data_IF_407372780300
#
_entry.id   IF_407372780300
#
_cell.length_a   1.000
_cell.length_b   1.000
_cell.length_c   1.000
_cell.angle_alpha   90.00
_cell.angle_beta   90.00
_cell.angle_gamma   90.00
#
_symmetry.space_group_name_H-M   'P 1'
#
loop_
_entity.id
_entity.type
_entity.pdbx_description
1 polymer ?
#
# COMPACT_ATOMS: atom_id res chain seq x y z
N UNK A 1 27.27 -2.98 20.43
CA UNK A 1 27.24 -4.10 19.22
C UNK A 1 27.14 -5.33 19.90
N UNK A 2 26.29 -6.01 20.25
CA UNK A 2 25.97 -7.58 20.02
C UNK A 2 25.63 -8.63 18.91
N UNK A 3 25.25 -7.88 18.18
CA UNK A 3 24.73 -8.20 17.05
C UNK A 3 25.75 -8.87 15.89
N UNK A 4 26.14 -7.63 15.22
CA UNK A 4 27.52 -7.78 14.56
C UNK A 4 28.63 -8.16 15.01
N UNK A 5 28.97 -8.26 16.50
CA UNK A 5 29.86 -9.23 16.79
C UNK A 5 30.25 -10.73 17.25
N UNK A 6 28.65 -10.79 17.06
CA UNK A 6 27.85 -12.54 17.37
C UNK A 6 28.01 -13.10 16.14
N UNK A 7 27.64 -12.44 14.58
CA UNK A 7 26.70 -12.83 13.77
C UNK A 7 27.49 -12.51 12.08
N UNK A 8 27.94 -13.55 11.98
CA UNK A 8 29.01 -13.81 10.50
C UNK A 8 27.74 -13.50 9.50
N UNK A 9 27.61 -12.69 8.07
CA UNK A 9 27.20 -12.44 6.95
C UNK A 9 27.09 -13.56 6.30
N UNK A 10 26.23 -14.51 5.61
CA UNK A 10 26.43 -15.14 4.36
C UNK A 10 25.16 -14.77 2.85
N UNK A 11 25.98 -14.45 2.43
CA UNK A 11 25.33 -13.81 0.98
C UNK A 11 24.38 -14.65 1.03
N UNK A 12 22.92 -14.08 0.52
CA UNK A 12 21.54 -14.61 -0.17
C UNK A 12 21.18 -15.78 1.13
N UNK A 13 21.53 -15.34 2.65
CA UNK A 13 21.37 -16.74 3.17
C UNK A 13 20.91 -15.59 4.55
N UNK A 14 21.74 -15.14 4.90
CA UNK A 14 21.63 -14.46 6.24
C UNK A 14 22.61 -12.94 6.74
N UNK A 15 21.93 -12.04 6.09
CA UNK A 15 22.85 -10.63 5.99
C UNK A 15 21.92 -9.91 7.01
N UNK A 16 22.89 -8.77 6.89
CA UNK A 16 22.07 -7.63 7.97
C UNK A 16 21.53 -6.43 7.04
N UNK A 17 20.55 -6.21 8.14
CA UNK A 17 19.72 -5.10 6.81
C UNK A 17 20.78 -3.99 6.94
N UNK A 18 20.63 -3.13 5.65
CA UNK A 18 21.32 -1.62 5.28
C UNK A 18 20.76 -0.92 6.34
N UNK A 19 21.47 0.16 6.71
CA UNK A 19 20.91 1.35 7.73
C UNK A 19 22.12 2.43 7.61
N UNK A 20 21.49 3.59 7.69
CA UNK A 20 21.72 4.89 8.04
C UNK A 20 21.14 6.03 8.69
N UNK A 21 22.01 6.12 9.76
CA UNK A 21 22.36 7.32 10.81
C UNK A 21 21.49 8.50 10.11
N UNK A 22 20.68 8.88 10.47
CA UNK A 22 19.60 10.06 10.08
C UNK A 22 20.03 11.16 11.69
N UNK A 23 20.71 12.24 11.41
CA UNK A 23 20.36 13.25 12.25
C UNK A 23 19.08 14.11 11.79
N UNK A 24 18.71 14.76 13.04
CA UNK A 24 17.52 15.62 13.64
C UNK A 24 17.26 16.51 12.62
N UNK A 25 16.64 17.46 11.71
CA UNK A 25 16.95 18.10 10.52
C UNK A 25 17.39 17.62 9.74
N UNK A 26 18.35 17.03 9.30
CA UNK A 26 18.63 16.09 7.75
C UNK A 26 17.25 15.64 6.94
N UNK A 27 16.80 16.63 6.23
CA UNK A 27 15.33 16.12 5.73
C UNK A 27 15.80 15.43 4.37
N UNK A 28 16.92 16.33 3.93
CA UNK A 28 17.45 15.76 2.76
C UNK A 28 17.78 14.57 2.09
N UNK A 29 18.42 14.05 3.18
CA UNK A 29 18.89 13.03 3.25
C UNK A 29 18.00 11.91 3.04
N UNK A 30 16.94 11.57 4.29
CA UNK A 30 15.77 10.97 4.27
C UNK A 30 14.88 11.48 2.96
N UNK A 31 14.90 12.22 2.43
CA UNK A 31 13.98 12.12 1.18
C UNK A 31 14.61 11.25 0.11
N UNK A 32 15.95 11.60 0.17
CA UNK A 32 16.69 10.78 -0.77
C UNK A 32 16.68 9.11 -0.74
N UNK A 33 17.01 9.07 0.56
CA UNK A 33 16.57 7.18 0.80
C UNK A 33 15.16 6.91 0.66
N UNK A 34 14.43 7.83 0.87
CA UNK A 34 12.70 7.29 0.83
C UNK A 34 12.62 6.92 -0.94
N UNK A 35 13.12 7.58 -1.90
CA UNK A 35 12.59 8.17 -3.54
C UNK A 35 13.83 6.75 -3.64
N UNK A 36 15.40 6.56 -3.50
CA UNK A 36 15.99 4.92 -3.85
C UNK A 36 15.54 3.83 -3.35
N UNK A 37 14.65 3.76 -1.92
CA UNK A 37 13.40 2.56 -1.34
C UNK A 37 12.73 2.67 -2.76
N UNK A 38 11.95 3.58 -2.99
CA UNK A 38 10.88 2.86 -4.02
C UNK A 38 11.34 2.82 -5.47
N UNK A 39 12.62 3.57 -5.75
CA UNK A 39 13.03 3.28 -7.55
C UNK A 39 13.27 1.53 -7.25
N UNK A 40 14.12 1.36 -6.26
CA UNK A 40 14.59 -0.34 -5.99
C UNK A 40 13.37 -0.95 -6.07
N UNK A 41 12.25 -0.64 -5.88
CA UNK A 41 10.58 -1.64 -5.58
C UNK A 41 10.74 -2.38 -4.32
N UNK A 42 11.38 -1.67 -3.06
CA UNK A 42 11.16 -1.92 -1.79
C UNK A 42 9.89 -0.97 -1.16
N UNK A 43 9.58 -1.99 -0.52
CA UNK A 43 8.03 -1.50 0.12
C UNK A 43 8.49 0.16 0.94
N UNK A 44 9.40 0.22 1.31
CA UNK A 44 9.79 1.89 2.18
C UNK A 44 11.32 1.26 2.94
N UNK A 45 10.63 2.17 3.70
CA UNK A 45 11.93 2.15 5.45
C UNK A 45 11.21 2.30 6.64
N UNK A 46 11.94 1.90 7.41
CA UNK A 46 11.68 1.46 8.76
C UNK A 46 12.38 2.90 9.96
N UNK A 47 12.04 3.41 10.25
CA UNK A 47 12.57 4.58 11.32
C UNK A 47 12.51 4.20 12.34
N UNK A 48 13.83 4.07 13.17
CA UNK A 48 13.96 3.14 14.30
C UNK A 48 15.10 4.81 15.46
N UNK A 49 14.65 4.81 16.24
CA UNK A 49 14.95 5.65 17.60
C UNK A 49 16.40 4.85 17.65
N UNK A 50 17.48 5.43 17.96
CA UNK A 50 18.67 4.69 18.21
C UNK A 50 18.71 4.29 19.64
N UNK A 51 17.87 5.19 20.21
CA UNK A 51 17.69 4.78 22.09
C UNK A 51 16.79 4.06 22.05
N UNK A 52 15.98 3.63 21.39
CA UNK A 52 14.68 2.76 21.62
C UNK A 52 14.75 1.23 22.33
N UNK A 53 14.11 1.12 23.25
CA UNK A 53 14.36 -0.17 23.79
C UNK A 53 13.20 -1.29 23.44
N UNK A 54 13.65 -2.45 23.16
CA UNK A 54 12.70 -3.91 22.43
C UNK A 54 11.80 -3.79 23.30
N UNK A 55 10.45 -3.57 22.81
CA UNK A 55 9.13 -3.91 23.94
C UNK A 55 8.44 -4.89 23.33
N UNK A 56 8.16 -6.11 24.09
CA UNK A 56 7.54 -7.08 23.04
C UNK A 56 5.61 -6.52 23.17
N UNK A 57 5.00 -6.31 22.17
CA UNK A 57 3.23 -5.92 21.78
C UNK A 57 3.47 -4.77 21.82
N UNK A 58 4.31 -3.30 21.93
CA UNK A 58 4.47 -2.11 21.70
C UNK A 58 4.93 -1.95 20.38
N UNK A 59 4.23 -0.75 19.65
CA UNK A 59 4.92 -0.19 18.46
C UNK A 59 5.60 1.49 18.47
N UNK A 60 6.87 1.09 18.69
CA UNK A 60 8.14 2.22 18.49
C UNK A 60 8.86 2.49 17.52
N UNK A 61 8.38 1.49 16.43
CA UNK A 61 9.36 1.89 14.95
C UNK A 61 8.36 2.34 13.90
N UNK A 62 8.18 3.49 13.52
CA UNK A 62 7.92 4.14 11.96
C UNK A 62 7.98 3.41 10.93
N UNK A 63 7.02 3.08 10.49
CA UNK A 63 6.97 2.87 8.47
C UNK A 63 6.81 4.11 8.17
N UNK A 64 7.86 4.18 6.73
CA UNK A 64 7.27 4.70 6.04
C UNK A 64 7.23 4.29 4.81
N UNK A 65 6.68 4.18 3.71
CA UNK A 65 5.85 3.34 2.64
C UNK A 65 5.42 4.49 1.45
N UNK A 66 5.75 4.08 0.37
CA UNK A 66 5.16 4.88 -0.94
C UNK A 66 3.34 5.24 -0.71
N UNK A 67 2.63 4.23 -0.31
CA UNK A 67 1.06 4.60 -0.05
C UNK A 67 0.79 5.68 1.36
N UNK A 68 1.90 5.85 1.81
CA UNK A 68 1.59 7.20 3.01
C UNK A 68 1.89 8.26 2.49
N UNK A 69 3.23 8.24 1.05
CA UNK A 69 3.29 10.15 0.85
C UNK A 69 2.36 10.54 0.10
N UNK A 70 2.68 11.81 0.02
CA UNK A 70 1.69 12.91 -0.55
C UNK A 70 0.51 12.67 -0.41
N UNK A 71 -0.37 12.67 1.08
CA UNK A 71 -1.55 11.75 1.20
C UNK A 71 -1.95 10.48 0.36
N UNK A 72 -1.42 9.46 0.37
CA UNK A 72 -1.56 8.94 -0.61
C UNK A 72 -1.73 8.93 -2.14
N UNK A 73 -1.60 9.79 -2.81
CA UNK A 73 -1.34 10.56 -4.02
C UNK A 73 -0.56 9.45 -5.10
N UNK A 74 0.35 9.43 -3.85
CA UNK A 74 1.50 8.51 -4.74
C UNK A 74 1.26 6.48 -4.62
N UNK A 75 0.09 6.28 -4.25
CA UNK A 75 -0.56 5.28 -4.21
C UNK A 75 -0.60 4.98 -5.63
N UNK A 76 -0.70 3.50 -6.63
CA UNK A 76 -1.00 3.28 -7.19
C UNK A 76 -2.79 2.90 -7.44
N UNK A 77 -3.61 3.83 -7.44
CA UNK A 77 -5.02 3.67 -7.32
C UNK A 77 -5.99 3.17 -9.29
N UNK A 78 -6.61 2.97 -8.92
CA UNK A 78 -7.64 2.24 -10.34
C UNK A 78 -9.19 2.46 -9.80
N UNK A 79 -10.01 3.11 -10.63
CA UNK A 79 -11.17 3.52 -10.62
C UNK A 79 -12.10 2.10 -11.00
N UNK A 80 -12.90 1.56 -10.01
CA UNK A 80 -13.31 0.03 -10.34
C UNK A 80 -14.80 -0.09 -9.93
N UNK A 81 -15.34 -0.95 -10.67
CA UNK A 81 -16.70 -1.04 -10.56
C UNK A 81 -17.12 -1.90 -9.75
N UNK A 82 -17.92 -2.05 -8.62
CA UNK A 82 -18.46 -2.97 -8.11
C UNK A 82 -19.21 -4.10 -8.79
N UNK A 83 -18.69 -5.30 -8.87
CA UNK A 83 -19.24 -6.65 -10.13
C UNK A 83 -20.44 -7.30 -8.85
N UNK A 84 -19.78 -7.20 -7.52
CA UNK A 84 -20.45 -7.84 -7.02
C UNK A 84 -20.26 -8.16 -4.83
N UNK A 85 -20.81 -8.85 -4.36
CA UNK A 85 -20.19 -8.80 -2.52
C UNK A 85 -20.11 -9.97 -2.50
N UNK A 86 -19.47 -10.02 -1.27
CA UNK A 86 -19.63 -11.53 -0.29
C UNK A 86 -19.83 -11.05 1.07
N UNK A 87 -20.17 -11.91 2.13
CA UNK A 87 -21.07 -11.78 3.04
C UNK A 87 -19.71 -11.55 4.16
N UNK A 88 -19.77 -10.63 5.07
CA UNK A 88 -19.13 -11.06 5.56
C UNK A 88 -18.72 -11.64 7.64
N UNK A 89 -18.14 -11.60 7.87
CA UNK A 89 -18.03 -12.55 9.33
C UNK A 89 -17.91 -12.07 10.23
N UNK A 90 -18.06 -12.02 11.61
CA UNK A 90 -17.84 -12.09 12.74
C UNK A 90 -18.87 -10.90 12.95
N UNK A 91 -18.32 -9.59 13.36
CA UNK A 91 -19.43 -8.37 13.42
C UNK A 91 -20.08 -8.22 12.32
N UNK A 92 -19.43 -8.26 11.11
CA UNK A 92 -20.25 -7.55 9.89
C UNK A 92 -20.89 -8.86 9.51
N UNK A 93 -21.62 -10.30 10.05
CA UNK A 93 -22.04 -11.36 9.68
C UNK A 93 -23.28 -10.92 9.50
N UNK A 94 -23.80 -11.13 7.92
CA UNK A 94 -24.97 -11.08 7.53
C UNK A 94 -25.28 -9.98 6.50
N UNK A 95 -24.12 -8.71 6.26
CA UNK A 95 -24.25 -7.71 5.56
C UNK A 95 -22.36 -7.96 4.40
N UNK A 96 -23.05 -7.41 3.39
CA UNK A 96 -22.25 -7.54 2.29
C UNK A 96 -21.09 -6.64 2.66
N UNK A 97 -19.91 -7.07 2.96
CA UNK A 97 -18.46 -6.44 3.60
C UNK A 97 -17.43 -6.47 2.40
N UNK A 98 -17.17 -7.38 1.62
CA UNK A 98 -16.14 -7.67 0.64
C UNK A 98 -16.82 -7.56 -0.88
N UNK A 99 -15.87 -6.73 -1.42
CA UNK A 99 -16.88 -6.24 -2.62
C UNK A 99 -15.81 -6.97 -3.90
N UNK A 100 -16.64 -7.96 -4.87
CA UNK A 100 -15.72 -7.94 -5.90
C UNK A 100 -15.71 -6.73 -7.04
N UNK A 101 -14.43 -6.58 -6.83
CA UNK A 101 -13.79 -5.00 -7.95
C UNK A 101 -13.87 -5.28 -9.72
N UNK A 102 -14.00 -4.85 -10.45
CA UNK A 102 -13.91 -5.45 -11.77
C UNK A 102 -13.65 -4.06 -13.11
N UNK A 103 -13.30 -4.37 -13.71
CA UNK A 103 -13.48 -3.41 -14.83
C UNK A 103 -14.28 -3.64 -16.59
N UNK A 104 -14.71 -2.90 -17.03
CA UNK A 104 -15.25 -3.36 -18.19
C UNK A 104 -14.37 -3.19 -19.43
N UNK A 105 -14.26 -4.29 -20.35
CA UNK A 105 -13.55 -4.57 -21.58
C UNK A 105 -14.44 -4.44 -22.39
N UNK A 106 -14.41 -3.21 -23.28
CA UNK A 106 -14.92 -2.89 -24.40
C UNK A 106 -15.02 -4.12 -25.56
N UNK A 107 -13.18 -4.30 -25.57
CA UNK A 107 -13.68 -5.22 -26.76
C UNK A 107 -14.10 -6.78 -26.73
N UNK A 108 -14.74 -7.00 -25.56
CA UNK A 108 -15.45 -8.30 -25.58
C UNK A 108 -16.95 -8.02 -24.84
N UNK A 109 -17.52 -6.26 -24.63
CA UNK A 109 -18.30 -6.47 -24.06
C UNK A 109 -18.96 -7.04 -22.58
N UNK A 110 -17.82 -7.29 -21.85
CA UNK A 110 -17.93 -7.69 -20.65
C UNK A 110 -17.11 -7.35 -19.54
N UNK A 111 -17.44 -7.21 -18.65
CA UNK A 111 -16.82 -6.82 -16.91
C UNK A 111 -15.98 -8.17 -16.86
N UNK A 112 -14.56 -8.06 -16.32
CA UNK A 112 -13.65 -8.91 -15.74
C UNK A 112 -13.12 -8.25 -13.96
N UNK A 113 -12.70 -8.99 -13.73
CA UNK A 113 -12.43 -9.08 -12.00
C UNK A 113 -10.81 -9.29 -11.77
N UNK A 114 -10.52 -7.80 -11.26
CA UNK A 114 -9.58 -7.19 -10.53
C UNK A 114 -8.70 -7.62 -9.16
N UNK A 115 -10.09 -7.51 -8.27
CA UNK A 115 -9.65 -7.66 -6.92
C UNK A 115 -10.66 -8.10 -5.88
N UNK A 116 -10.99 -8.25 -4.16
CA UNK A 116 -11.68 -8.60 -3.69
C UNK A 116 -11.63 -7.70 -3.14
N UNK A 117 -11.98 -6.53 -2.58
CA UNK A 117 -12.06 -5.33 -1.43
C UNK A 117 -12.97 -5.43 -0.69
N UNK A 118 -12.72 -5.38 0.51
CA UNK A 118 -13.28 -4.94 1.78
C UNK A 118 -12.60 -4.11 3.27
N UNK A 119 -11.64 -3.19 2.63
CA UNK A 119 -11.42 -2.21 3.73
C UNK A 119 -11.34 -1.08 3.67
N UNK A 120 -11.20 0.06 3.94
CA UNK A 120 -11.43 1.49 3.76
C UNK A 120 -12.73 2.26 4.13
N UNK A 121 -13.85 1.30 4.31
CA UNK A 121 -15.15 1.91 4.72
C UNK A 121 -15.26 1.86 6.22
N UNK A 122 -15.51 3.19 6.72
CA UNK A 122 -16.33 2.92 8.14
C UNK A 122 -17.61 2.23 8.57
N UNK A 123 -17.89 1.67 9.78
CA UNK A 123 -18.68 1.00 9.67
C UNK A 123 -20.33 1.40 9.42
N UNK A 124 -20.36 3.12 9.59
CA UNK A 124 -21.66 3.72 9.58
C UNK A 124 -21.62 3.50 7.68
N UNK A 125 -20.25 3.66 6.88
CA UNK A 125 -20.36 3.99 5.44
C UNK A 125 -20.83 2.77 4.73
N UNK A 126 -20.52 1.66 5.26
CA UNK A 126 -20.94 0.24 5.18
C UNK A 126 -22.05 -0.08 5.30
N UNK A 127 -23.10 0.31 6.20
CA UNK A 127 -24.02 -0.21 6.42
C UNK A 127 -25.20 0.81 5.50
N UNK A 128 -24.67 2.06 4.99
CA UNK A 128 -25.15 3.07 3.86
C UNK A 128 -25.40 2.27 2.71
N UNK A 129 -23.72 1.67 2.12
CA UNK A 129 -23.75 1.04 0.96
C UNK A 129 -24.28 0.06 1.12
N UNK A 130 -24.68 -0.71 1.92
CA UNK A 130 -25.58 -1.99 2.32
C UNK A 130 -27.27 -2.16 1.60
N UNK A 131 -27.29 -0.80 2.24
CA UNK A 131 -28.88 -0.34 1.88
C UNK A 131 -29.20 0.08 0.81
N UNK A 132 -27.99 1.33 0.12
CA UNK A 132 -28.26 1.62 -1.43
C UNK A 132 -28.18 -0.16 -1.90
N UNK A 133 -27.39 -0.74 -1.79
CA UNK A 133 -26.83 -2.27 -3.00
C UNK A 133 -28.23 -2.82 -2.51
N UNK A 134 -28.85 -2.87 -1.46
CA UNK A 134 -29.55 -3.91 -1.03
C UNK A 134 -30.53 -4.29 -2.23
N UNK A 135 -31.37 -3.39 -3.42
CA UNK A 135 -31.97 -3.14 -4.54
C UNK A 135 -31.48 -3.64 -5.52
N UNK A 136 -30.29 -3.39 -5.52
CA UNK A 136 -29.68 -3.52 -6.98
C UNK A 136 -28.86 -4.62 -6.79
N UNK A 137 -28.54 -5.57 -6.06
CA UNK A 137 -27.92 -6.71 -5.70
C UNK A 137 -28.66 -8.20 -6.02
N UNK A 138 -28.80 -8.91 -6.64
CA UNK A 138 -29.13 -10.27 -6.75
C UNK A 138 -28.10 -11.51 -6.08
N UNK A 139 -29.14 -12.14 -4.70
CA UNK A 139 -28.12 -13.26 -4.21
C UNK A 139 -27.99 -14.28 -5.02
N UNK A 140 -26.68 -14.85 -5.15
CA UNK A 140 -26.52 -16.54 -5.86
C UNK A 140 -26.11 -17.28 -5.05
N UNK A 141 -25.64 -17.02 -4.28
CA UNK A 141 -24.90 -18.20 -3.16
C UNK A 141 -23.74 -18.84 -3.68
N UNK A 142 -22.59 -17.74 -4.53
CA UNK A 142 -21.42 -18.56 -4.80
C UNK A 142 -21.99 -19.81 -5.81
N UNK A 143 -23.20 -19.84 -6.57
CA UNK A 143 -23.06 -20.86 -7.77
C UNK A 143 -22.95 -20.38 -8.77
N UNK A 144 -21.92 -21.22 -9.82
CA UNK A 144 -21.20 -20.15 -10.81
C UNK A 144 -22.05 -20.60 -12.24
N UNK A 145 -23.45 -21.33 -11.90
CA UNK A 145 -24.07 -21.40 -12.92
C UNK A 145 -24.90 -20.34 -12.81
N UNK A 146 -25.38 -19.59 -12.23
CA UNK A 146 -26.14 -18.31 -11.70
C UNK A 146 -25.45 -17.32 -12.33
N UNK A 147 -24.21 -16.79 -12.60
CA UNK A 147 -23.05 -16.24 -12.99
C UNK A 147 -24.22 -15.21 -14.45
N UNK A 148 -23.98 -14.25 -14.33
CA UNK A 148 -25.00 -13.59 -15.60
C UNK A 148 -23.42 -13.38 -16.96
N UNK A 149 -23.66 -13.72 -17.60
CA UNK A 149 -23.04 -14.16 -18.76
C UNK A 149 -22.05 -12.74 -19.20
N UNK A 150 -22.07 -11.43 -19.12
CA UNK A 150 -21.52 -10.59 -18.88
C UNK A 150 -20.38 -10.55 -17.80
N UNK A 151 -20.31 -11.04 -16.41
CA UNK A 151 -19.78 -11.05 -15.84
C UNK A 151 -18.78 -12.22 -16.29
N UNK A 152 -17.33 -11.79 -16.60
CA UNK A 152 -16.02 -12.74 -16.51
C UNK A 152 -15.31 -13.20 -15.49
N UNK A 153 -15.85 -14.57 -14.39
CA UNK A 153 -15.17 -14.69 -13.27
C UNK A 153 -14.88 -15.97 -12.86
N UNK A 154 -13.71 -16.35 -12.36
CA UNK A 154 -12.92 -17.62 -12.39
C UNK A 154 -14.20 -18.60 -11.06
N UNK A 155 -14.20 -19.81 -11.02
CA UNK A 155 -14.93 -20.33 -9.80
C UNK A 155 -14.37 -19.99 -8.98
N UNK A 156 -13.17 -20.26 -8.27
CA UNK A 156 -12.34 -19.47 -7.06
C UNK A 156 -13.19 -18.32 -6.51
N UNK A 157 -14.04 -17.22 -7.63
CA UNK A 157 -13.66 -15.56 -6.96
C UNK A 157 -15.79 -15.52 -7.05
N UNK A 158 -16.58 -16.64 -7.27
CA UNK A 158 -17.45 -16.53 -7.43
C UNK A 158 -18.24 -16.08 -6.29
N UNK A 159 -19.05 -14.55 -6.51
CA UNK A 159 -19.57 -13.83 -5.18
C UNK A 159 -20.97 -14.40 -4.24
N UNK A 160 -21.11 -14.19 -3.11
CA UNK A 160 -22.42 -14.20 -2.85
C UNK A 160 -23.79 -13.58 -3.67
N UNK A 161 -23.25 -12.06 -3.84
CA UNK A 161 -24.40 -11.48 -4.98
C UNK A 161 -23.68 -10.65 -5.81
N UNK A 162 -24.33 -10.69 -6.80
CA UNK A 162 -23.86 -9.68 -8.21
C UNK A 162 -24.72 -8.82 -8.09
N UNK A 163 -24.46 -7.87 -8.68
CA UNK A 163 -25.08 -6.52 -9.64
C UNK A 163 -26.01 -7.36 -10.63
N UNK A 164 -27.15 -6.41 -10.29
CA UNK A 164 -28.71 -6.57 -11.42
C UNK A 164 -28.22 -6.22 -12.74
N UNK A 165 -27.88 -4.73 -12.92
CA UNK A 165 -27.14 -4.69 -13.82
C UNK A 165 -26.17 -3.55 -14.14
N UNK A 166 -24.55 -4.24 -14.23
CA UNK A 166 -23.15 -3.33 -14.15
C UNK A 166 -23.13 -2.09 -14.40
N UNK A 167 -24.38 -1.83 -15.64
CA UNK A 167 -24.20 0.17 -15.77
C UNK A 167 -24.59 0.73 -14.34
N UNK A 168 -25.72 0.20 -13.42
CA UNK A 168 -26.29 0.84 -12.23
C UNK A 168 -25.25 0.49 -11.64
N UNK A 169 -23.80 -0.12 -11.25
CA UNK A 169 -23.17 -0.36 -10.30
C UNK A 169 -22.20 1.39 -9.77
N UNK A 170 -22.29 1.10 -8.49
CA UNK A 170 -21.16 1.80 -8.25
C UNK A 170 -19.84 2.10 -8.96
N UNK A 171 -19.07 3.47 -9.03
CA UNK A 171 -17.01 3.07 -9.26
C UNK A 171 -16.81 3.65 -8.23
N UNK A 172 -15.62 2.50 -7.49
CA UNK A 172 -14.79 2.88 -6.33
C UNK A 172 -13.23 3.10 -6.87
N UNK A 173 -12.97 4.04 -6.15
CA UNK A 173 -11.39 4.27 -6.31
C UNK A 173 -10.80 3.26 -5.21
N UNK A 174 -10.09 2.53 -5.66
CA UNK A 174 -9.66 1.76 -4.93
C UNK A 174 -7.69 2.04 -5.31
N UNK A 175 -7.29 1.81 -4.36
CA UNK A 175 -5.59 2.29 -3.65
C UNK A 175 -5.34 0.79 -3.39
N UNK A 176 -3.90 0.49 -3.84
CA UNK A 176 -3.32 -0.61 -3.57
C UNK A 176 -1.73 -0.34 -3.16
N UNK A 177 -0.98 -0.97 -2.83
CA UNK A 177 0.34 -1.53 -2.64
C UNK A 177 0.95 -1.32 -3.79
N UNK A 178 0.67 -1.93 -4.95
CA UNK A 178 0.83 -2.62 -6.09
C UNK A 178 0.51 -3.55 -6.98
N UNK A 179 0.26 -3.26 -8.02
CA UNK A 179 -0.53 -3.97 -9.12
C UNK A 179 0.43 -5.32 -9.23
N UNK A 180 -0.38 -6.37 -9.37
CA UNK A 180 0.64 -8.00 -8.74
C UNK A 180 -0.74 -8.35 -10.53
N UNK A 181 0.44 -9.75 -10.47
CA UNK A 181 0.17 -11.06 -11.16
C UNK A 181 -0.74 -11.85 -10.22
N UNK A 182 -2.10 -12.38 -10.87
CA UNK A 182 -2.95 -13.28 -10.22
C UNK A 182 -3.78 -14.24 -11.09
N UNK A 183 -3.67 -15.40 -11.09
CA UNK A 183 -3.61 -16.57 -11.65
C UNK A 183 -5.43 -16.87 -12.01
N UNK A 184 -6.19 -15.93 -10.43
CA UNK A 184 -7.81 -15.94 -10.47
C UNK A 184 -8.29 -14.95 -11.00
N UNK A 185 -7.90 -13.86 -11.14
CA UNK A 185 -8.32 -12.64 -11.98
C UNK A 185 -8.66 -12.51 -13.43
N UNK A 186 -9.94 -12.07 -13.79
CA UNK A 186 -9.88 -12.29 -14.97
C UNK A 186 -9.49 -11.22 -16.08
N UNK A 187 -8.67 -9.68 -15.56
CA UNK A 187 -8.54 -8.49 -15.90
C UNK A 187 -7.45 -8.64 -16.35
N UNK A 188 -7.02 -9.81 -17.46
CA UNK A 188 -5.92 -10.00 -17.83
C UNK A 188 -4.65 -10.52 -16.61
N UNK A 189 -5.01 -10.76 -16.06
CA UNK A 189 -4.32 -11.93 -14.77
C UNK A 189 -3.66 -10.38 -13.79
N UNK A 190 -4.23 -9.45 -13.62
CA UNK A 190 -3.82 -8.29 -12.78
C UNK A 190 -4.98 -8.14 -11.51
N UNK A 191 -4.11 -7.96 -10.69
CA UNK A 191 -4.72 -7.38 -9.53
C UNK A 191 -3.91 -6.67 -8.51
N UNK A 192 -4.82 -6.18 -7.67
CA UNK A 192 -4.36 -5.13 -6.71
C UNK A 192 -3.46 -5.59 -5.24
N UNK A 193 -2.39 -5.29 -4.79
CA UNK A 193 -2.23 -6.12 -3.31
C UNK A 193 -2.46 -5.25 -2.35
N UNK A 194 -3.12 -5.43 -1.24
CA UNK A 194 -3.41 -4.33 -0.35
C UNK A 194 -4.09 -3.51 -0.65
N UNK A 195 -5.69 -3.64 -1.03
CA UNK A 195 -6.61 -2.75 -1.93
C UNK A 195 -7.26 -2.77 -1.18
N UNK A 196 -7.48 -1.62 -0.55
CA UNK A 196 -8.63 -0.36 -0.10
C UNK A 196 -9.42 0.35 -0.70
N UNK A 197 -9.99 0.60 -0.65
CA UNK A 197 -11.75 1.51 -1.16
C UNK A 197 -10.79 2.89 -0.35
N UNK A 198 -10.96 4.29 -1.21
CA UNK A 198 -10.32 5.20 -0.92
C UNK A 198 -11.51 6.88 -1.05
N UNK A 199 -12.30 6.25 -1.89
CA UNK A 199 -13.05 6.85 -2.46
C UNK A 199 -14.55 6.86 -3.23
N UNK A 200 -15.30 6.42 -2.57
CA UNK A 200 -16.68 6.52 -3.66
C UNK A 200 -16.85 7.29 -4.97
N UNK A 201 -16.74 7.20 -6.00
CA UNK A 201 -17.04 8.10 -6.98
C UNK A 201 -18.36 8.27 -7.65
N UNK A 202 -18.92 9.02 -7.30
CA UNK A 202 -19.98 9.41 -7.30
C UNK A 202 -20.09 10.52 -8.63
N UNK A 203 -18.71 10.70 -9.10
CA UNK A 203 -18.91 11.40 -10.76
C UNK A 203 -18.53 10.85 -11.83
N UNK A 204 -18.20 9.06 -11.37
CA UNK A 204 -17.91 8.19 -12.14
C UNK A 204 -19.18 7.11 -12.62
N UNK A 205 -19.24 6.16 -14.08
CA UNK A 205 -19.63 5.47 -13.79
C UNK A 205 -19.22 4.52 -14.72
N UNK A 206 -19.43 3.49 -14.92
CA UNK A 206 -19.64 2.40 -15.65
C UNK A 206 -18.93 2.27 -16.95
N UNK A 207 -19.22 3.15 -17.56
CA UNK A 207 -18.01 3.43 -19.29
C UNK A 207 -16.74 4.31 -19.11
N UNK A 208 -16.79 5.60 -17.49
CA UNK A 208 -15.77 6.43 -17.86
C UNK A 208 -14.86 5.94 -16.26
N UNK A 209 -15.09 4.29 -15.64
CA UNK A 209 -14.47 3.35 -14.74
C UNK A 209 -12.99 3.40 -15.58
N UNK A 210 -11.89 2.58 -15.07
CA UNK A 210 -10.70 2.13 -15.57
C UNK A 210 -11.16 1.64 -16.44
N UNK A 211 -11.02 1.43 -17.50
CA UNK A 211 -11.07 0.19 -18.55
C UNK A 211 -9.92 -0.85 -18.77
N UNK A 212 -10.15 -2.40 -19.24
CA UNK A 212 -8.62 -3.14 -19.22
C UNK A 212 -7.35 -2.36 -19.74
N UNK A 213 -7.91 -1.57 -21.05
CA UNK A 213 -6.12 -0.74 -21.35
C UNK A 213 -6.00 -0.33 -20.31
N UNK A 214 -6.45 0.87 -19.73
CA UNK A 214 -6.11 1.86 -19.02
C UNK A 214 -5.11 0.74 -17.83
N UNK A 215 -6.12 -0.14 -17.59
CA UNK A 215 -5.45 -0.92 -16.08
C UNK A 215 -4.20 -1.83 -16.40
N UNK A 216 -4.42 -2.09 -17.63
CA UNK A 216 -2.80 -3.07 -18.27
C UNK A 216 -1.59 -1.82 -17.91
N UNK A 217 -1.95 -0.71 -18.42
CA UNK A 217 -0.81 0.44 -19.06
C UNK A 217 -0.73 0.98 -17.38
N UNK A 218 -1.63 0.92 -16.15
CA UNK A 218 -1.05 1.42 -14.84
C UNK A 218 -0.22 0.52 -14.30
N UNK A 219 -0.47 -1.43 -14.67
CA UNK A 219 -0.06 -2.34 -14.48
C UNK A 219 2.08 -2.28 -14.91
N UNK A 220 2.16 -1.79 -16.32
CA UNK A 220 3.28 -1.59 -16.71
C UNK A 220 3.84 -0.19 -16.37
N UNK A 221 3.11 0.60 -16.20
CA UNK A 221 3.89 1.99 -15.56
C UNK A 221 4.16 1.74 -13.87
N UNK A 222 3.34 1.07 -13.14
CA UNK A 222 3.18 0.18 -12.01
C UNK A 222 4.58 0.04 -12.02
N UNK A 223 5.64 -0.31 -12.74
CA UNK A 223 7.15 -1.33 -12.78
C UNK A 223 7.86 -0.55 -13.25
N UNK A 224 7.74 0.82 -13.77
CA UNK A 224 9.03 1.77 -14.35
C UNK A 224 9.31 2.36 -13.47
N UNK A 225 11.12 2.84 -13.08
CA UNK A 225 11.47 3.78 -11.80
C UNK A 225 10.65 4.73 -12.46
N UNK A 226 10.48 5.76 -11.48
CA UNK A 226 10.16 7.28 -11.42
C UNK A 226 11.16 8.13 -12.11
N UNK A 227 10.75 8.91 -13.04
CA UNK A 227 11.74 9.94 -13.82
C UNK A 227 11.14 11.37 -13.04
N UNK A 228 11.81 10.84 -11.59
CA UNK A 228 11.49 12.33 -10.79
C UNK A 228 13.36 13.16 -10.56
N UNK A 229 13.09 13.64 -11.06
CA UNK A 229 14.79 14.86 -11.17
C UNK A 229 15.78 14.17 -9.93
N UNK A 230 17.05 13.60 -10.20
CA UNK A 230 17.63 13.02 -9.31
C UNK A 230 18.85 14.39 -9.22
N UNK A 231 18.78 14.99 -7.88
CA UNK A 231 20.19 16.02 -8.04
C UNK A 231 21.08 15.09 -6.94
N UNK A 232 21.28 13.79 -6.92
CA UNK A 232 22.21 12.97 -6.15
C UNK A 232 22.09 11.51 -7.20
N UNK A 233 23.81 12.10 -7.63
CA UNK A 233 24.37 11.09 -8.49
C UNK A 233 25.19 10.45 -7.94
N UNK A 234 24.52 8.87 -6.80
CA UNK A 234 24.80 8.09 -5.65
C UNK A 234 23.70 7.00 -6.39
N UNK A 235 24.49 6.03 -7.20
CA UNK A 235 24.05 4.87 -8.09
C UNK A 235 23.96 3.96 -6.65
N UNK A 236 24.64 4.12 -6.26
CA UNK A 236 25.10 3.04 -5.38
C UNK A 236 23.39 2.00 -4.72
N UNK A 237 23.20 1.03 -4.80
CA UNK A 237 22.04 0.56 -4.30
C UNK A 237 22.32 0.53 -2.75
N UNK A 238 20.87 0.68 -2.45
CA UNK A 238 20.28 0.42 -0.41
C UNK A 238 20.66 -0.78 -0.22
N UNK A 239 20.68 -1.59 -0.69
CA UNK A 239 21.25 -3.19 -0.26
C UNK A 239 22.85 -2.86 -0.14
N UNK A 240 23.73 -2.20 -0.45
CA UNK A 240 25.12 -2.35 -1.01
C UNK A 240 25.62 -1.75 0.79
N UNK A 241 26.13 -2.27 1.53
CA UNK A 241 26.56 -1.22 2.88
C UNK A 241 27.79 -0.22 2.35
N UNK A 242 27.63 0.97 2.28
CA UNK A 242 28.51 2.44 2.50
C UNK A 242 28.60 3.32 4.01
N UNK A 243 29.43 2.75 4.32
CA UNK A 243 29.86 3.64 5.56
C UNK A 243 28.95 4.16 6.82
N UNK A 244 29.30 3.58 7.70
CA UNK A 244 29.60 3.35 9.17
C UNK A 244 28.88 2.36 10.16
N UNK A 245 29.94 2.13 10.61
CA UNK A 245 29.51 1.05 11.72
C UNK A 245 28.64 1.21 12.95
N UNK A 246 28.18 0.88 13.38
CA UNK A 246 27.51 0.86 14.74
C UNK A 246 28.08 1.51 15.53
N UNK A 247 29.61 1.11 15.90
CA UNK A 247 29.99 1.99 16.75
C UNK A 247 30.66 3.28 16.35
N UNK A 248 30.62 3.59 15.17
CA UNK A 248 30.85 4.56 14.59
C UNK A 248 29.38 5.61 14.87
N UNK A 249 28.34 5.18 14.72
CA UNK A 249 26.86 6.01 15.02
C UNK A 249 27.15 6.53 16.72
N UNK A 250 27.26 5.29 17.60
CA UNK A 250 27.02 5.45 19.07
C UNK A 250 28.22 6.35 19.58
N UNK A 251 29.48 6.68 18.41
CA UNK A 251 30.29 7.82 18.88
C UNK A 251 29.88 9.26 18.81
N UNK A 252 29.15 9.09 17.32
CA UNK A 252 28.11 10.18 17.02
C UNK A 252 27.50 10.88 17.96
N UNK A 253 26.53 10.04 18.38
CA UNK A 253 25.54 9.74 19.57
C UNK A 253 25.76 10.58 20.84
N UNK A 254 27.13 10.18 21.33
CA UNK A 254 28.07 10.67 22.20
C UNK A 254 28.00 11.81 22.35
N UNK A 255 29.17 12.33 21.37
CA UNK A 255 29.62 13.56 20.64
C UNK A 255 28.05 14.62 20.93
N UNK A 256 26.90 14.30 20.33
CA UNK A 256 25.76 14.79 20.10
C UNK A 256 25.39 15.59 22.07
N UNK A 257 25.76 14.51 22.75
CA UNK A 257 25.26 14.86 24.04
C UNK A 257 26.20 15.38 24.78
N UNK A 258 27.31 15.39 24.76
CA UNK A 258 28.28 16.40 25.23
C UNK A 258 28.11 17.75 24.69
N UNK A 259 28.08 18.09 23.65
CA UNK A 259 27.68 19.28 23.07
C UNK A 259 26.78 19.81 23.61
N UNK A 260 25.34 19.11 23.90
CA UNK A 260 23.72 19.89 24.35
C UNK A 260 24.21 20.05 25.89
N UNK A 261 24.97 19.91 26.71
CA UNK A 261 25.77 19.94 27.66
C UNK A 261 26.56 21.07 27.78
N UNK A 262 27.34 21.34 27.04
CA UNK A 262 27.60 22.69 27.51
C UNK A 262 27.29 24.20 27.28
N UNK A 263 26.59 24.48 26.93
CA UNK A 263 25.63 25.81 27.19
C UNK A 263 24.99 26.04 28.32
N UNK A 264 25.26 25.45 29.41
CA UNK A 264 24.83 26.01 30.90
C UNK A 264 25.51 26.39 31.98
N UNK A 265 26.70 27.30 32.17
CA UNK A 265 26.48 28.24 32.72
C UNK A 265 27.32 29.49 32.35
N UNK A 266 27.11 30.60 32.69
CA UNK A 266 27.21 32.30 32.84
C UNK A 266 26.27 32.35 34.29
N UNK A 267 26.89 32.17 35.47
CA UNK A 267 26.46 32.87 36.47
C UNK A 267 27.06 34.29 36.91
N UNK A 268 26.38 35.42 37.07
CA UNK A 268 26.46 36.80 38.45
C UNK A 268 26.14 37.33 37.03
N UNK A 269 25.62 38.96 37.54
CA UNK A 269 25.40 39.48 39.45
C UNK A 269 25.15 40.44 39.09
N UNK A 270 24.48 41.35 39.99
CA UNK A 270 24.47 42.51 40.63
C UNK A 270 24.23 43.80 39.34
N UNK A 271 23.32 44.89 39.39
CA UNK A 271 22.98 45.35 41.08
C UNK A 271 21.86 46.22 40.36
#
# INVERSE_FOLDING_TARGET
MLLESKMTEVENRVMMSNYQLIRYGDHATLKTMIWKAIDEGLEGLVLKDTRSVYEPGKRHWLKVKKDYLEEGRMADTADLIVLGAYFGTGCKGGMMSVFLMGVYDKDTDSYRTVTKCGNGHTDDALDKINKDLKDKMTRIDRDYDSLPKWLKCSRSLVPDFVVKDPKEAPVWEITGAEFSKSENHTAGGISIRFPRVTRVRKDKNWETATTLAELKNLYDCSKMKTDIDHTAEDETPLYVKEGMDHGDIEKLIEEDTAGTSGEGSSTNGRK
#
